data_IF_851283307647
#
_entry.id   IF_851283307647
#
_cell.length_a   1.000
_cell.length_b   1.000
_cell.length_c   1.000
_cell.angle_alpha   90.00
_cell.angle_beta   90.00
_cell.angle_gamma   90.00
#
_symmetry.space_group_name_H-M   'P 1'
#
loop_
_entity.id
_entity.type
_entity.pdbx_description
1 polymer ?
#
# COMPACT_ATOMS: atom_id res chain seq x y z
N UNK A 1 21.38 8.10 -32.05
CA UNK A 1 20.17 6.87 -31.10
C UNK A 1 21.15 6.33 -30.30
N UNK A 2 21.34 6.98 -28.72
CA UNK A 2 21.55 6.27 -27.81
C UNK A 2 20.93 5.54 -26.66
N UNK A 3 21.07 3.67 -26.86
CA UNK A 3 20.38 2.93 -25.94
C UNK A 3 20.46 3.35 -24.94
N UNK A 4 19.56 3.83 -24.10
CA UNK A 4 19.66 4.34 -22.46
C UNK A 4 19.21 2.54 -22.48
N UNK A 5 20.43 1.43 -21.86
CA UNK A 5 19.99 0.59 -20.90
C UNK A 5 19.84 0.92 -19.31
N UNK A 6 18.56 0.85 -19.04
CA UNK A 6 18.02 0.60 -18.30
C UNK A 6 18.13 -0.58 -17.49
N UNK A 7 19.29 -0.33 -16.39
CA UNK A 7 19.75 -1.94 -15.58
C UNK A 7 18.86 -1.64 -15.04
N UNK A 8 17.75 -3.48 -15.03
CA UNK A 8 16.71 -3.25 -14.32
C UNK A 8 17.03 -3.60 -12.67
N UNK A 9 16.40 -2.66 -11.90
CA UNK A 9 17.00 -2.58 -10.66
C UNK A 9 16.46 -4.34 -9.68
N UNK A 10 17.96 -4.80 -10.05
CA UNK A 10 17.86 -5.93 -8.76
C UNK A 10 16.26 -5.59 -7.55
N UNK A 11 15.74 -6.12 -6.98
CA UNK A 11 14.90 -6.19 -6.24
C UNK A 11 15.99 -7.29 -4.59
N UNK A 12 15.89 -6.23 -3.65
CA UNK A 12 16.41 -7.09 -2.38
C UNK A 12 15.21 -7.68 -1.51
N UNK A 13 15.33 -8.62 -1.56
CA UNK A 13 13.84 -9.40 -0.77
C UNK A 13 14.59 -10.39 0.59
N UNK A 14 13.96 -9.63 1.83
CA UNK A 14 14.04 -10.15 2.96
C UNK A 14 12.62 -11.57 2.97
N UNK A 15 13.53 -12.62 3.67
CA UNK A 15 12.69 -13.79 4.02
C UNK A 15 12.79 -13.68 5.09
N UNK A 16 11.55 -14.02 5.93
CA UNK A 16 11.53 -14.35 7.53
C UNK A 16 10.79 -15.23 8.08
N UNK A 17 11.31 -16.24 8.59
CA UNK A 17 10.83 -17.36 8.71
C UNK A 17 11.71 -18.65 9.23
N UNK A 18 11.04 -19.24 10.59
CA UNK A 18 12.00 -20.08 11.64
C UNK A 18 12.29 -21.10 10.94
N UNK A 19 11.86 -21.50 9.68
CA UNK A 19 12.48 -22.66 8.90
C UNK A 19 13.32 -22.55 8.31
N UNK A 20 14.40 -22.99 8.28
CA UNK A 20 16.12 -22.59 7.53
C UNK A 20 15.73 -23.26 6.31
N UNK A 21 14.66 -24.87 6.12
CA UNK A 21 15.55 -25.20 4.68
C UNK A 21 13.71 -24.47 3.85
N UNK A 22 13.15 -23.66 4.04
CA UNK A 22 12.37 -23.13 3.66
C UNK A 22 13.14 -21.99 3.21
N UNK A 23 13.86 -21.13 3.78
CA UNK A 23 14.44 -20.09 3.66
C UNK A 23 15.38 -20.28 2.55
N UNK A 24 15.96 -21.46 2.72
CA UNK A 24 17.35 -21.77 1.68
C UNK A 24 16.79 -21.85 0.59
N UNK A 25 15.26 -22.73 1.01
CA UNK A 25 14.82 -22.70 -0.95
C UNK A 25 14.02 -21.64 -1.41
N UNK A 26 13.58 -20.97 -0.74
CA UNK A 26 13.29 -19.64 -1.20
C UNK A 26 14.46 -18.57 -1.69
N UNK A 27 15.14 -18.63 -0.92
CA UNK A 27 16.42 -18.10 -1.73
C UNK A 27 16.71 -18.24 -2.87
N UNK A 28 17.10 -19.88 -3.11
CA UNK A 28 17.34 -20.68 -4.29
C UNK A 28 16.26 -19.96 -5.60
N UNK A 29 15.19 -20.14 -5.35
CA UNK A 29 13.84 -19.76 -6.17
C UNK A 29 14.44 -18.54 -6.59
N UNK A 30 14.04 -17.58 -5.70
CA UNK A 30 14.36 -15.78 -5.99
C UNK A 30 15.71 -15.50 -6.95
N UNK A 31 17.14 -16.19 -6.02
CA UNK A 31 17.80 -15.81 -7.54
C UNK A 31 17.69 -16.33 -8.80
N UNK A 32 16.96 -17.59 -8.86
CA UNK A 32 17.08 -17.92 -9.89
C UNK A 32 16.45 -17.39 -11.24
N UNK A 33 15.00 -16.33 -10.39
CA UNK A 33 14.91 -15.42 -11.21
C UNK A 33 15.23 -14.06 -11.21
N UNK A 34 16.71 -13.82 -10.85
CA UNK A 34 17.29 -12.76 -11.07
C UNK A 34 16.77 -11.99 -9.66
N UNK A 35 16.11 -12.22 -8.67
CA UNK A 35 16.33 -10.99 -7.33
C UNK A 35 17.46 -11.18 -6.58
N UNK A 36 17.67 -10.59 -5.57
CA UNK A 36 18.63 -10.86 -4.22
C UNK A 36 17.82 -11.02 -3.00
N UNK A 37 18.03 -12.34 -2.39
CA UNK A 37 17.54 -12.42 -1.33
C UNK A 37 18.37 -13.12 -0.02
N UNK A 38 17.96 -12.31 0.87
CA UNK A 38 18.52 -12.36 2.52
C UNK A 38 17.18 -13.19 3.36
N UNK A 39 17.74 -14.03 4.35
CA UNK A 39 17.04 -14.95 4.88
C UNK A 39 17.63 -14.73 6.42
N UNK A 40 16.44 -14.67 7.36
CA UNK A 40 16.72 -14.07 9.02
C UNK A 40 15.79 -15.25 9.20
N UNK A 41 15.59 -15.41 10.76
CA UNK A 41 15.12 -17.05 11.45
C UNK A 41 14.48 -16.37 12.41
N UNK A 42 13.43 -14.92 12.56
CA UNK A 42 13.31 -14.74 14.01
C UNK A 42 12.79 -13.23 13.59
N UNK A 43 11.60 -12.76 14.15
CA UNK A 43 10.99 -11.65 14.00
C UNK A 43 12.38 -10.34 14.68
N UNK A 44 13.22 -10.25 15.50
CA UNK A 44 14.33 -9.80 15.69
C UNK A 44 15.19 -9.24 15.39
N UNK A 45 15.56 -10.49 14.45
CA UNK A 45 16.66 -10.53 13.62
C UNK A 45 16.18 -10.04 11.72
N UNK A 46 15.08 -9.53 11.68
CA UNK A 46 14.18 -8.90 11.00
C UNK A 46 14.42 -7.87 11.00
N UNK A 47 14.24 -7.29 12.12
CA UNK A 47 14.25 -5.50 12.94
C UNK A 47 15.40 -5.04 12.93
N UNK A 48 16.22 -5.67 12.63
CA UNK A 48 17.78 -5.48 12.72
C UNK A 48 18.45 -5.29 10.93
N UNK A 49 17.99 -6.29 10.83
CA UNK A 49 18.51 -6.33 9.23
C UNK A 49 17.48 -5.24 8.46
N UNK A 50 16.40 -4.89 8.65
CA UNK A 50 15.88 -3.62 8.05
C UNK A 50 16.36 -2.19 8.67
N UNK A 51 16.97 -1.68 9.48
CA UNK A 51 17.56 -1.12 9.75
C UNK A 51 19.27 -1.09 9.47
N UNK A 52 19.87 -2.02 9.16
CA UNK A 52 20.76 -1.93 8.60
C UNK A 52 21.09 -2.03 7.06
N UNK A 53 19.78 -2.43 6.14
CA UNK A 53 19.75 -2.98 5.15
C UNK A 53 18.49 -2.57 4.25
N UNK A 54 18.64 -1.52 3.30
CA UNK A 54 17.42 -1.49 2.35
C UNK A 54 16.80 -2.90 1.58
N UNK A 55 15.20 -2.73 2.07
CA UNK A 55 14.75 -4.09 1.45
C UNK A 55 13.54 -3.26 0.65
N UNK A 56 13.38 -4.47 -0.87
CA UNK A 56 12.35 -4.06 -1.66
C UNK A 56 11.04 -4.95 -1.50
N UNK A 57 11.21 -5.18 -0.78
CA UNK A 57 10.15 -6.25 0.01
C UNK A 57 10.27 -7.30 1.27
N UNK A 58 9.56 -7.32 1.95
CA UNK A 58 10.03 -8.71 3.25
C UNK A 58 8.60 -10.15 3.13
N UNK A 59 8.83 -11.37 3.05
CA UNK A 59 8.32 -12.20 2.68
C UNK A 59 8.47 -12.89 4.16
N UNK A 60 7.36 -12.75 5.20
CA UNK A 60 6.96 -12.60 5.98
C UNK A 60 6.07 -13.94 6.73
N UNK A 61 6.67 -14.97 7.57
CA UNK A 61 6.10 -16.30 8.10
C UNK A 61 5.25 -15.70 9.76
N UNK A 62 4.11 -16.19 9.19
CA UNK A 62 2.86 -15.76 10.45
C UNK A 62 3.36 -15.87 12.42
N UNK A 63 3.65 -17.85 11.63
CA UNK A 63 3.80 -17.67 13.18
C UNK A 63 4.96 -18.38 13.07
N UNK A 64 6.25 -17.57 13.94
CA UNK A 64 7.16 -17.78 14.21
C UNK A 64 7.45 -17.50 15.98
N UNK A 65 8.36 -18.37 16.41
CA UNK A 65 8.49 -17.99 18.21
C UNK A 65 9.10 -16.87 18.46
N UNK A 66 9.51 -16.36 19.68
CA UNK A 66 9.60 -15.49 20.48
C UNK A 66 8.79 -14.38 19.93
N UNK A 67 8.60 -13.68 18.50
CA UNK A 67 8.06 -12.64 18.03
C UNK A 67 7.36 -13.04 16.83
N UNK A 68 6.04 -13.24 16.53
CA UNK A 68 5.20 -13.83 15.58
C UNK A 68 5.13 -12.40 14.80
N UNK A 69 4.92 -12.80 13.28
CA UNK A 69 4.84 -11.88 12.16
C UNK A 69 4.00 -10.19 12.62
N UNK A 70 3.13 -10.95 12.80
CA UNK A 70 2.37 -9.85 12.95
C UNK A 70 2.72 -8.71 13.86
N UNK A 71 3.24 -9.41 14.79
CA UNK A 71 4.10 -8.59 15.92
C UNK A 71 5.43 -7.85 15.13
N UNK A 72 5.78 -8.31 14.40
CA UNK A 72 7.13 -7.72 13.89
C UNK A 72 6.63 -7.05 12.69
N UNK A 73 5.55 -7.32 11.81
CA UNK A 73 5.16 -6.17 10.67
C UNK A 73 4.61 -5.20 11.37
N UNK A 74 4.15 -4.98 12.45
CA UNK A 74 3.84 -3.37 13.14
C UNK A 74 5.24 -2.83 13.50
N UNK A 75 6.12 -3.45 13.86
CA UNK A 75 7.43 -2.77 14.26
C UNK A 75 8.10 -2.56 12.93
N UNK A 76 7.68 -3.37 11.94
CA UNK A 76 8.73 -3.02 10.80
C UNK A 76 8.06 -1.34 9.96
N UNK A 77 6.67 -1.69 10.21
CA UNK A 77 6.14 -0.34 9.50
C UNK A 77 6.47 0.59 10.47
N UNK A 78 6.64 0.70 11.59
CA UNK A 78 7.20 2.25 12.55
C UNK A 78 8.44 2.29 11.84
N UNK A 79 9.14 1.60 11.44
CA UNK A 79 10.55 2.14 10.98
C UNK A 79 10.49 2.26 9.52
N UNK A 80 10.07 1.62 8.68
CA UNK A 80 9.97 2.11 7.44
C UNK A 80 8.41 1.27 7.13
N UNK A 81 7.33 2.37 6.94
CA UNK A 81 6.24 2.33 6.63
C UNK A 81 5.56 1.77 5.24
N UNK A 82 6.71 2.03 4.66
CA UNK A 82 6.53 2.12 2.81
C UNK A 82 6.87 0.55 2.51
N UNK A 83 7.59 -0.27 3.61
CA UNK A 83 8.14 -1.64 3.07
C UNK A 83 7.35 -2.51 2.85
N UNK A 84 6.87 -2.67 1.63
CA UNK A 84 5.95 -3.94 1.56
C UNK A 84 6.32 -5.42 2.02
N UNK A 85 4.70 -5.77 2.66
CA UNK A 85 5.44 -7.46 3.68
C UNK A 85 3.91 -8.16 2.87
N UNK A 86 4.66 -8.92 2.20
CA UNK A 86 3.63 -10.15 2.26
C UNK A 86 3.83 -11.16 3.76
N UNK A 87 2.65 -12.02 4.08
CA UNK A 87 2.45 -12.64 4.96
C UNK A 87 2.57 -14.46 4.62
N UNK A 88 2.94 -14.93 5.32
CA UNK A 88 3.50 -16.29 4.59
C UNK A 88 2.57 -17.09 5.88
N UNK A 89 1.55 -18.02 5.60
CA UNK A 89 0.82 -19.11 6.85
C UNK A 89 0.82 -20.48 6.36
N UNK A 90 1.53 -21.40 7.59
CA UNK A 90 1.05 -22.89 7.11
C UNK A 90 -0.67 -23.39 7.53
N UNK A 91 -1.31 -21.93 7.94
CA UNK A 91 -2.65 -22.26 8.74
C UNK A 91 -3.64 -20.92 7.97
N UNK A 92 -4.72 -21.70 7.34
CA UNK A 92 -5.98 -20.50 7.15
C UNK A 92 -6.96 -20.03 8.85
N UNK A 93 -6.02 -19.13 9.28
CA UNK A 93 -6.45 -18.60 10.62
C UNK A 93 -7.24 -17.26 10.37
N UNK A 94 -8.47 -17.73 9.94
CA UNK A 94 -9.57 -16.34 9.48
C UNK A 94 -9.41 -14.81 10.29
N UNK A 95 -9.14 -14.75 11.26
CA UNK A 95 -9.38 -13.78 12.64
C UNK A 95 -7.66 -13.43 12.33
N UNK A 96 -6.63 -13.69 12.48
CA UNK A 96 -5.55 -13.33 12.24
C UNK A 96 -5.30 -12.68 10.97
N UNK A 97 -5.18 -13.41 9.73
CA UNK A 97 -5.47 -12.94 8.20
C UNK A 97 -6.18 -11.44 8.26
N UNK A 98 -7.29 -11.24 8.75
CA UNK A 98 -8.25 -10.48 8.82
C UNK A 98 -7.62 -9.20 9.10
N UNK A 99 -6.79 -9.30 10.22
CA UNK A 99 -6.24 -8.02 10.80
C UNK A 99 -4.68 -7.88 10.06
N UNK A 100 -4.17 -8.52 9.70
CA UNK A 100 -3.06 -7.92 8.80
C UNK A 100 -3.20 -7.75 7.73
N UNK A 101 -4.32 -7.60 6.84
CA UNK A 101 -5.01 -6.78 5.72
C UNK A 101 -5.83 -5.65 6.08
N UNK A 102 -6.04 -5.72 6.85
CA UNK A 102 -6.57 -4.41 7.55
C UNK A 102 -5.59 -3.35 8.24
N UNK A 103 -4.32 -4.16 8.61
CA UNK A 103 -3.24 -3.00 8.83
C UNK A 103 -2.61 -3.29 7.55
N UNK A 104 -2.22 -3.74 6.66
CA UNK A 104 -1.80 -2.92 5.55
C UNK A 104 -0.94 -4.04 4.83
N UNK A 105 -1.11 -5.19 5.35
CA UNK A 105 0.08 -6.22 4.63
C UNK A 105 -0.30 -6.63 2.76
N UNK A 106 0.82 -6.35 2.29
CA UNK A 106 0.38 -6.31 0.86
C UNK A 106 -0.36 -7.26 -0.10
N UNK A 107 -0.27 -8.80 0.46
CA UNK A 107 -0.75 -10.07 0.63
C UNK A 107 -0.89 -11.00 1.43
N UNK A 108 -1.36 -12.54 1.25
CA UNK A 108 -1.41 -12.92 2.03
C UNK A 108 -1.09 -14.71 1.07
N UNK A 109 0.29 -15.51 1.17
CA UNK A 109 0.20 -16.69 0.48
C UNK A 109 0.09 -17.75 2.00
N UNK A 110 -0.39 -18.74 1.30
CA UNK A 110 -0.49 -20.28 1.79
C UNK A 110 0.83 -21.21 1.54
N UNK A 111 1.62 -21.73 2.83
CA UNK A 111 2.57 -22.98 2.57
C UNK A 111 1.53 -24.35 2.08
N UNK A 112 2.24 -25.29 1.11
CA UNK A 112 3.26 -24.57 0.37
C UNK A 112 3.02 -23.62 -0.49
N UNK A 113 3.98 -22.93 -0.56
CA UNK A 113 3.96 -21.75 -1.31
C UNK A 113 3.77 -21.87 -2.97
N UNK A 114 2.99 -21.41 -3.82
CA UNK A 114 2.82 -20.89 -5.35
C UNK A 114 3.58 -20.33 -5.56
N UNK A 115 5.02 -20.34 -5.91
CA UNK A 115 5.86 -19.33 -6.23
C UNK A 115 5.31 -18.99 -8.10
N UNK A 116 4.61 -19.38 -8.84
CA UNK A 116 3.85 -18.81 -9.64
C UNK A 116 3.30 -17.50 -9.47
N UNK A 117 2.26 -17.50 -8.45
CA UNK A 117 1.57 -16.78 -7.78
C UNK A 117 2.41 -15.83 -7.28
N UNK A 118 3.36 -15.71 -5.89
CA UNK A 118 4.08 -15.13 -5.56
C UNK A 118 4.74 -13.99 -6.55
N UNK A 119 5.65 -14.67 -7.41
CA UNK A 119 5.98 -13.86 -8.34
C UNK A 119 5.42 -12.53 -9.36
N UNK A 120 3.90 -13.37 -9.82
CA UNK A 120 2.70 -12.57 -10.23
C UNK A 120 2.95 -11.11 -9.14
N UNK A 121 2.77 -11.64 -8.16
CA UNK A 121 1.71 -10.86 -6.74
C UNK A 121 3.30 -9.78 -6.46
N UNK A 122 4.40 -9.92 -6.90
CA UNK A 122 5.46 -9.72 -6.49
C UNK A 122 5.84 -8.50 -7.92
N UNK A 123 5.51 -8.70 -9.12
CA UNK A 123 5.79 -8.00 -9.76
C UNK A 123 4.55 -7.13 -10.21
N UNK A 124 3.65 -7.31 -9.93
CA UNK A 124 2.30 -6.36 -9.27
C UNK A 124 2.89 -4.98 -7.75
N UNK A 125 3.36 -5.77 -7.25
CA UNK A 125 4.28 -4.74 -6.31
C UNK A 125 5.22 -4.02 -6.94
N UNK A 126 5.81 -3.80 -7.71
CA UNK A 126 6.93 -3.58 -8.33
C UNK A 126 6.70 -2.53 -9.29
N UNK A 127 4.95 -3.00 -10.42
CA UNK A 127 4.25 -2.05 -11.25
C UNK A 127 3.25 -1.06 -10.89
N UNK A 128 2.38 -1.11 -9.62
CA UNK A 128 1.16 -0.42 -9.76
C UNK A 128 0.59 -0.52 -8.55
N UNK A 129 1.40 -1.26 -7.20
CA UNK A 129 0.26 -1.62 -6.07
C UNK A 129 0.06 -0.41 -4.47
N UNK A 130 -0.08 0.83 -5.39
CA UNK A 130 -0.61 1.80 -4.38
C UNK A 130 -1.71 1.46 -3.39
N UNK A 131 -1.85 1.70 -2.31
CA UNK A 131 -2.14 1.76 -1.06
C UNK A 131 -3.82 3.19 -1.31
N UNK A 132 -4.66 3.09 -1.93
CA UNK A 132 -5.24 3.98 -2.10
C UNK A 132 -6.66 4.07 -0.89
N UNK A 133 -7.21 5.03 -0.42
CA UNK A 133 -8.55 5.28 0.49
C UNK A 133 -9.19 5.85 -0.51
N UNK A 134 -10.60 5.20 -0.28
CA UNK A 134 -11.33 6.28 -1.42
C UNK A 134 -12.37 6.89 -0.27
N UNK A 135 -13.12 8.05 -0.05
CA UNK A 135 -13.91 8.65 0.99
C UNK A 135 -14.97 9.36 -0.31
N UNK A 136 -16.04 8.67 -0.05
CA UNK A 136 -17.00 8.93 -0.08
C UNK A 136 -18.40 9.12 0.69
N UNK A 137 -19.27 9.39 0.84
CA UNK A 137 -20.67 9.23 1.53
C UNK A 137 -21.74 8.47 1.32
N UNK A 138 -21.38 8.20 -0.25
CA UNK A 138 -21.89 7.39 -0.93
C UNK A 138 -21.69 5.70 -0.89
N UNK A 139 -22.04 4.50 0.30
CA UNK A 139 -21.56 3.01 -0.11
C UNK A 139 -21.60 2.32 -1.44
N UNK A 140 -22.26 3.18 -2.42
CA UNK A 140 -22.57 2.20 -3.71
C UNK A 140 -21.21 2.47 -4.37
N UNK A 141 -20.90 3.63 -4.07
CA UNK A 141 -19.96 4.69 -4.49
C UNK A 141 -18.40 3.84 -4.56
N UNK A 142 -18.13 4.32 -3.08
CA UNK A 142 -17.09 3.20 -2.63
C UNK A 142 -16.92 1.91 -2.59
N UNK A 143 -18.05 1.42 -2.72
CA UNK A 143 -17.92 -0.30 -3.29
C UNK A 143 -17.16 -0.19 -4.62
N UNK A 144 -17.99 0.18 -5.68
CA UNK A 144 -17.83 -0.03 -7.03
C UNK A 144 -16.34 1.03 -7.33
N UNK A 145 -15.95 1.45 -6.95
CA UNK A 145 -14.40 1.62 -6.66
C UNK A 145 -13.52 1.47 -6.54
N UNK A 146 -13.81 0.60 -5.20
CA UNK A 146 -13.06 -0.21 -4.49
C UNK A 146 -12.60 -1.65 -5.62
N UNK A 147 -13.75 -2.05 -5.90
CA UNK A 147 -13.64 -3.11 -6.77
C UNK A 147 -12.84 -2.98 -7.83
N UNK A 148 -13.53 -2.14 -8.57
CA UNK A 148 -12.52 -1.65 -9.85
C UNK A 148 -11.04 -1.72 -9.28
N UNK A 149 -10.77 -0.93 -8.59
CA UNK A 149 -9.39 -0.59 -8.22
C UNK A 149 -8.52 -1.86 -7.28
N UNK A 150 -9.29 -2.90 -6.75
CA UNK A 150 -9.06 -4.11 -6.67
C UNK A 150 -8.44 -4.78 -7.83
N UNK A 151 -9.49 -5.08 -9.37
CA UNK A 151 -9.47 -4.95 -10.29
C UNK A 151 -8.20 -5.21 -11.11
N UNK A 152 -7.82 -4.27 -10.74
CA UNK A 152 -6.45 -3.32 -10.88
C UNK A 152 -4.92 -3.27 -10.42
N UNK A 153 -4.84 -4.12 -9.60
CA UNK A 153 -4.22 -4.42 -8.19
C UNK A 153 -3.99 -3.63 -7.65
N UNK A 154 -4.94 -2.64 -7.28
CA UNK A 154 -4.24 -1.61 -6.13
C UNK A 154 -4.39 -2.13 -4.70
N UNK A 155 -4.21 -1.60 -3.98
CA UNK A 155 -4.81 -2.40 -1.97
C UNK A 155 -5.69 -1.20 -1.63
N UNK A 156 -7.09 -1.62 -1.72
CA UNK A 156 -8.30 0.15 -1.16
C UNK A 156 -8.57 -0.33 0.06
N UNK A 157 -9.11 0.87 1.01
CA UNK A 157 -9.82 1.05 2.00
C UNK A 157 -10.55 2.24 1.78
N UNK A 158 -12.00 2.16 2.16
CA UNK A 158 -13.29 3.40 1.82
C UNK A 158 -13.52 3.89 3.39
N UNK A 159 -13.70 5.01 3.55
CA UNK A 159 -14.11 5.91 4.69
C UNK A 159 -15.47 6.74 4.13
N UNK A 160 -16.08 6.47 5.04
CA UNK A 160 -18.17 7.48 5.02
C UNK A 160 -17.86 8.53 5.34
N UNK A 161 -17.17 8.99 5.50
CA UNK A 161 -17.10 10.46 6.27
C UNK A 161 -15.76 11.25 6.41
N UNK A 162 -15.07 12.89 6.58
CA UNK A 162 -13.88 12.68 6.92
C UNK A 162 -13.85 12.72 8.14
N UNK A 163 -13.85 12.38 8.81
CA UNK A 163 -13.76 12.04 10.21
C UNK A 163 -12.85 11.00 10.17
N UNK A 164 -13.76 9.98 9.61
CA UNK A 164 -13.26 8.48 9.62
C UNK A 164 -11.70 8.45 8.62
N UNK A 165 -11.55 9.63 7.42
CA UNK A 165 -10.86 9.62 6.63
C UNK A 165 -9.73 10.46 7.23
N UNK A 166 -9.79 11.10 8.02
CA UNK A 166 -9.02 11.43 8.82
C UNK A 166 -8.23 10.85 10.14
N UNK A 167 -9.12 9.55 10.53
CA UNK A 167 -8.38 9.07 11.63
C UNK A 167 -7.60 7.72 10.79
N UNK A 168 -8.49 7.40 9.71
CA UNK A 168 -7.58 6.26 9.04
C UNK A 168 -6.06 6.53 8.67
N UNK A 169 -5.87 8.01 8.44
CA UNK A 169 -4.69 8.72 7.40
C UNK A 169 -3.79 8.79 8.81
N UNK A 170 -4.32 8.91 10.32
CA UNK A 170 -2.94 8.71 11.19
C UNK A 170 -2.46 7.29 11.20
N UNK A 171 -3.88 6.55 11.18
CA UNK A 171 -3.06 5.08 11.66
C UNK A 171 -2.62 4.17 10.00
N UNK A 172 -2.68 4.67 9.26
CA UNK A 172 -2.48 4.00 8.19
C UNK A 172 -1.81 5.17 6.75
N UNK A 173 -0.39 4.34 6.43
CA UNK A 173 0.10 5.02 5.15
C UNK A 173 -0.62 5.00 3.54
N UNK A 174 -1.60 5.67 3.33
CA UNK A 174 -2.36 6.00 1.92
C UNK A 174 -1.18 6.64 0.96
N UNK A 175 -1.10 5.44 -0.19
CA UNK A 175 -0.27 6.39 -1.04
C UNK A 175 -1.36 7.77 -1.83
N UNK A 176 -2.26 6.92 -2.09
CA UNK A 176 -3.12 8.13 -2.61
C UNK A 176 -4.89 8.06 -2.06
N UNK A 177 -5.66 9.28 -1.65
CA UNK A 177 -6.62 9.59 -1.38
C UNK A 177 -7.35 10.18 -2.38
N UNK A 178 -8.61 9.34 -2.87
CA UNK A 178 -9.90 9.89 -3.77
C UNK A 178 -10.79 10.43 -2.73
N UNK A 179 -10.71 11.74 -2.36
CA UNK A 179 -11.68 12.42 -1.67
C UNK A 179 -12.95 13.18 -2.53
N UNK A 180 -14.09 13.07 -2.30
CA UNK A 180 -15.42 13.89 -2.32
C UNK A 180 -15.16 14.86 -1.55
N UNK A 181 -16.04 15.95 -2.39
CA UNK A 181 -15.92 17.33 -1.62
C UNK A 181 -16.99 17.56 -0.63
N UNK A 182 -18.32 16.30 -1.16
CA UNK A 182 -19.56 16.77 -0.15
C UNK A 182 -19.39 15.65 0.72
N UNK A 183 -19.33 15.65 1.61
CA UNK A 183 -19.19 15.05 3.12
C UNK A 183 -19.75 15.27 3.94
N UNK A 184 -20.47 14.02 4.97
CA UNK A 184 -21.63 15.11 5.57
C UNK A 184 -20.80 15.16 7.02
N UNK A 185 -20.84 15.94 8.07
CA UNK A 185 -20.64 16.06 8.88
C UNK A 185 -19.34 17.15 9.04
N UNK A 186 -18.26 17.13 8.28
CA UNK A 186 -16.65 17.62 7.99
C UNK A 186 -16.88 17.01 6.48
N UNK A 187 -17.19 18.31 6.03
CA UNK A 187 -17.06 18.82 4.61
C UNK A 187 -15.58 17.79 3.82
N UNK A 188 -15.40 17.88 2.25
CA UNK A 188 -14.15 17.38 2.15
C UNK A 188 -12.85 17.82 2.10
N UNK A 189 -13.23 19.36 2.09
CA UNK A 189 -12.28 20.30 2.45
C UNK A 189 -11.15 20.58 3.89
N UNK A 190 -12.30 20.43 4.62
CA UNK A 190 -11.74 20.19 6.14
C UNK A 190 -11.16 19.02 6.28
N UNK A 191 -11.77 18.02 5.58
CA UNK A 191 -10.72 16.76 5.63
C UNK A 191 -9.64 16.44 5.16
N UNK A 192 -9.24 17.57 3.96
CA UNK A 192 -8.33 17.89 3.02
C UNK A 192 -7.20 18.33 3.69
N UNK A 193 -7.56 19.58 4.18
CA UNK A 193 -6.62 20.19 5.30
C UNK A 193 -6.17 19.58 6.48
N UNK A 194 -6.91 18.76 7.19
CA UNK A 194 -6.67 18.11 8.17
C UNK A 194 -5.83 16.48 8.10
N UNK A 195 -6.28 16.01 7.31
CA UNK A 195 -5.21 15.10 6.24
C UNK A 195 -3.67 15.80 6.11
N UNK A 196 -3.71 17.23 5.36
CA UNK A 196 -2.52 17.65 4.91
C UNK A 196 -1.33 18.01 5.94
N UNK A 197 -1.80 18.20 7.00
CA UNK A 197 -1.74 18.52 8.51
C UNK A 197 -0.88 17.22 9.10
N UNK A 198 -1.41 16.13 8.84
CA UNK A 198 -0.76 15.26 9.28
C UNK A 198 0.02 14.14 8.33
N UNK A 199 -0.01 14.71 7.05
CA UNK A 199 0.61 13.77 6.27
C UNK A 199 0.94 15.13 4.68
N UNK A 200 1.77 15.98 4.58
CA UNK A 200 2.10 16.90 4.35
C UNK A 200 2.22 16.25 2.62
N UNK A 201 2.66 15.06 2.25
CA UNK A 201 3.17 14.70 0.81
C UNK A 201 2.57 13.50 0.30
N UNK A 202 1.24 13.30 0.97
CA UNK A 202 0.26 12.21 0.90
C UNK A 202 -0.31 12.85 -0.36
N UNK A 203 -0.73 11.95 -1.93
CA UNK A 203 -1.38 12.81 -3.07
C UNK A 203 -3.02 12.52 -3.23
N UNK A 204 -3.40 13.81 -2.74
CA UNK A 204 -4.77 13.35 -2.83
C UNK A 204 -5.75 14.06 -4.34
N UNK A 205 -6.49 13.21 -4.50
CA UNK A 205 -7.26 13.40 -5.88
C UNK A 205 -8.72 13.81 -4.98
N UNK A 206 -8.99 15.13 -5.18
CA UNK A 206 -10.56 15.91 -5.03
C UNK A 206 -11.29 15.28 -5.95
N UNK A 207 -12.67 14.73 -5.67
CA UNK A 207 -13.42 14.61 -6.65
C UNK A 207 -14.73 15.76 -6.80
N UNK A 208 -14.89 16.43 -7.61
CA UNK A 208 -15.77 17.59 -7.13
C UNK A 208 -16.85 17.90 -8.53
N UNK A 209 -17.93 18.25 -8.19
CA UNK A 209 -19.19 18.54 -9.17
C UNK A 209 -18.94 19.86 -9.52
N UNK A 210 -18.21 20.87 -8.59
CA UNK A 210 -18.23 22.29 -8.47
C UNK A 210 -16.62 22.62 -8.81
N UNK A 211 -16.31 22.67 -9.61
CA UNK A 211 -14.29 23.07 -9.85
C UNK A 211 -14.60 24.21 -10.04
N UNK A 212 -15.58 25.53 -10.57
CA UNK A 212 -15.55 26.86 -10.17
C UNK A 212 -15.36 27.14 -8.84
N UNK A 213 -16.23 26.83 -8.40
CA UNK A 213 -16.17 27.07 -6.54
C UNK A 213 -15.25 27.06 -5.96
N UNK A 214 -14.25 26.00 -6.21
CA UNK A 214 -13.33 25.48 -5.64
C UNK A 214 -11.79 25.98 -5.93
N UNK A 215 -11.86 26.79 -7.56
CA UNK A 215 -10.83 27.71 -7.79
C UNK A 215 -10.22 28.29 -6.77
N UNK A 216 -10.76 29.66 -6.25
CA UNK A 216 -10.25 30.20 -5.23
C UNK A 216 -9.67 29.50 -3.65
N UNK A 217 -9.88 28.24 -3.05
CA UNK A 217 -10.16 27.56 -2.14
C UNK A 217 -8.64 26.84 -2.34
N UNK A 218 -9.02 26.05 -3.29
CA UNK A 218 -7.79 25.14 -4.23
C UNK A 218 -6.46 25.15 -4.62
N UNK A 219 -6.41 26.91 -5.07
CA UNK A 219 -5.54 27.83 -5.31
C UNK A 219 -4.47 28.24 -4.49
N UNK A 220 -4.87 28.18 -2.77
CA UNK A 220 -4.25 27.58 -2.08
C UNK A 220 -3.36 26.90 -1.48
N UNK A 221 -4.04 25.98 -1.93
CA UNK A 221 -3.69 24.11 -1.40
C UNK A 221 -3.01 23.66 -2.73
N UNK A 222 -3.15 24.28 -4.01
CA UNK A 222 -2.15 23.99 -5.07
C UNK A 222 -0.85 24.25 -5.30
N UNK A 223 -0.97 25.26 -4.45
CA UNK A 223 0.62 25.35 -4.54
C UNK A 223 2.42 24.62 -3.93
N UNK A 224 1.40 23.47 -3.65
CA UNK A 224 2.43 22.45 -3.15
C UNK A 224 2.28 21.33 -3.98
N UNK A 225 2.06 21.34 -4.77
CA UNK A 225 2.15 19.81 -6.07
C UNK A 225 1.93 18.11 -5.97
N UNK A 226 1.05 18.34 -4.75
CA UNK A 226 0.65 17.21 -3.98
C UNK A 226 -1.39 17.19 -4.09
N UNK A 227 -2.03 17.83 -5.16
CA UNK A 227 -3.67 18.00 -5.02
C UNK A 227 -3.95 17.74 -6.47
N UNK A 228 -4.35 16.88 -6.90
CA UNK A 228 -5.19 16.98 -8.42
C UNK A 228 -6.60 17.01 -8.18
N UNK A 229 -7.20 17.73 -9.50
CA UNK A 229 -8.73 17.25 -9.09
C UNK A 229 -9.48 16.86 -10.04
N UNK A 230 -10.46 15.93 -9.67
CA UNK A 230 -11.36 15.45 -10.59
C UNK A 230 -12.96 15.48 -11.03
N UNK A 231 -12.97 15.92 -12.00
CA UNK A 231 -14.84 16.36 -12.46
C UNK A 231 -15.86 15.55 -12.03
N UNK A 232 -17.02 15.54 -11.62
CA UNK A 232 -18.23 14.21 -11.75
C UNK A 232 -18.72 14.45 -12.68
N UNK A 233 -19.18 13.73 -13.64
CA UNK A 233 -19.25 12.54 -13.62
C UNK A 233 -17.46 11.68 -13.88
N UNK A 234 -16.92 10.60 -13.24
CA UNK A 234 -15.09 10.49 -12.87
C UNK A 234 -15.18 9.97 -14.13
N UNK A 235 -13.99 10.23 -14.58
CA UNK A 235 -13.64 9.42 -16.13
C UNK A 235 -12.26 8.71 -14.81
N UNK A 236 -12.68 7.17 -15.56
CA UNK A 236 -11.93 5.68 -14.79
C UNK A 236 -10.48 5.99 -15.47
N UNK A 237 -10.33 6.29 -16.63
CA UNK A 237 -9.35 5.83 -17.36
C UNK A 237 -8.27 7.47 -16.75
N UNK A 238 -8.76 8.18 -16.62
CA UNK A 238 -8.35 9.33 -16.49
C UNK A 238 -7.84 9.11 -15.15
N UNK A 239 -8.20 8.93 -14.19
CA UNK A 239 -8.30 8.59 -12.67
C UNK A 239 -6.85 7.70 -12.61
N UNK A 240 -7.05 6.31 -13.52
CA UNK A 240 -6.09 5.68 -13.35
C UNK A 240 -4.80 6.18 -13.80
N UNK A 241 -4.47 6.65 -15.39
CA UNK A 241 -3.30 7.37 -15.41
C UNK A 241 -3.25 7.97 -14.51
N UNK A 242 -3.86 9.43 -13.62
CA UNK A 242 -3.46 10.02 -12.45
C UNK A 242 -2.63 8.66 -11.19
N UNK A 243 -3.41 7.99 -11.38
CA UNK A 243 -3.04 7.37 -9.85
C UNK A 243 -1.09 6.74 -10.15
N UNK A 244 -1.31 6.36 -11.53
CA UNK A 244 0.20 5.64 -12.18
C UNK A 244 1.14 6.79 -12.05
N UNK A 245 0.75 8.01 -12.54
CA UNK A 245 1.84 9.19 -12.66
C UNK A 245 2.15 9.55 -11.43
N UNK A 246 1.61 9.31 -10.34
CA UNK A 246 1.61 9.73 -9.21
C UNK A 246 2.04 8.98 -7.53
N UNK A 247 2.38 7.74 -8.38
CA UNK A 247 3.02 6.28 -7.13
C UNK A 247 3.81 5.42 -8.46
#
# INVERSE_FOLDING_TARGET
>A
MLQVNTVEKKLHILIVDDNADFCTNCIDIFESKGYSATAVHDGFDAIEAVKENPFDLVLMDIKMPVMNGVDTYKTLKQINPLLPVIMISAYAVEGLLVNALREGAFAIFHKPLNFGKLFSTIEHTQKNGAFIMVVDDDNDICESLSDLLHEKGYRVKTANDGSTAVQMSRENLFDVILLDMKLPTMNGLDAYLAIRDIRPSVVVILITGYRNELRNLVDRALQRNACVCLDKPLDIDRLLDIIQEKT
#
